data_IF_586211424314
#
_entry.id   IF_586211424314
#
_cell.length_a   1.000
_cell.length_b   1.000
_cell.length_c   1.000
_cell.angle_alpha   90.00
_cell.angle_beta   90.00
_cell.angle_gamma   90.00
#
_symmetry.space_group_name_H-M   'P 1'
#
loop_
_entity.id
_entity.type
_entity.pdbx_description
1 polymer ?
#
# COMPACT_ATOMS: atom_id res chain seq x y z
N UNK A 1 -13.15 16.64 -6.88
CA UNK A 1 -13.04 15.22 -5.42
C UNK A 1 -12.65 15.43 -4.55
N UNK A 2 -12.96 16.39 -3.91
CA UNK A 2 -12.03 16.04 -2.55
C UNK A 2 -12.94 15.86 -1.20
N UNK A 3 -13.90 16.13 -1.55
CA UNK A 3 -14.85 15.87 -0.41
C UNK A 3 -15.02 14.51 -0.05
N UNK A 4 -14.74 13.56 -0.72
CA UNK A 4 -14.88 12.24 -0.11
C UNK A 4 -13.22 11.41 0.61
N UNK A 5 -13.55 11.05 1.64
CA UNK A 5 -12.24 10.49 2.31
C UNK A 5 -12.25 9.11 1.53
N UNK A 6 -10.61 8.88 1.26
CA UNK A 6 -10.31 7.42 0.54
C UNK A 6 -9.63 6.64 1.50
N UNK A 7 -9.84 5.22 1.72
CA UNK A 7 -8.95 4.34 2.62
C UNK A 7 -8.33 3.83 1.45
N UNK A 8 -7.01 3.74 1.73
CA UNK A 8 -6.12 2.86 1.66
C UNK A 8 -5.48 1.71 2.33
N UNK A 9 -5.03 0.59 1.27
CA UNK A 9 -4.59 -0.47 1.78
C UNK A 9 -3.90 -1.45 1.34
N UNK A 10 -3.19 -2.20 1.81
CA UNK A 10 -1.90 -2.77 0.40
C UNK A 10 -1.87 -4.25 0.85
N UNK A 11 -1.59 -5.23 -0.41
CA UNK A 11 -2.01 -6.52 0.24
C UNK A 11 -0.99 -7.27 -0.51
N UNK A 12 -0.39 -8.64 0.13
CA UNK A 12 0.89 -9.68 -0.45
C UNK A 12 0.17 -10.73 -0.96
N UNK A 13 0.55 -11.00 -2.22
CA UNK A 13 0.01 -12.20 -2.86
C UNK A 13 1.21 -12.82 -2.76
N UNK A 14 1.36 -14.51 -2.69
CA UNK A 14 2.24 -15.45 -3.09
C UNK A 14 2.45 -15.50 -4.58
N UNK A 15 3.85 -16.15 -5.35
CA UNK A 15 3.88 -16.17 -6.44
C UNK A 15 4.82 -17.44 -6.69
N UNK A 16 4.68 -18.05 -7.79
CA UNK A 16 5.76 -18.88 -7.87
C UNK A 16 7.26 -18.48 -8.10
N UNK A 17 8.29 -19.52 -6.89
CA UNK A 17 9.99 -19.10 -6.88
C UNK A 17 9.99 -18.62 -8.63
N UNK A 18 10.42 -17.75 -8.99
CA UNK A 18 11.36 -17.91 -10.36
C UNK A 18 12.12 -17.96 -10.51
N UNK A 19 12.43 -18.59 -11.27
CA UNK A 19 13.85 -19.58 -12.19
C UNK A 19 14.76 -18.91 -11.86
N UNK A 20 14.85 -17.51 -12.52
CA UNK A 20 15.87 -16.52 -12.58
C UNK A 20 16.38 -16.19 -11.33
N UNK A 21 17.83 -16.36 -10.95
CA UNK A 21 18.23 -15.75 -9.26
C UNK A 21 18.08 -14.39 -9.22
N UNK A 22 18.16 -13.34 -10.29
CA UNK A 22 18.57 -12.14 -10.35
C UNK A 22 16.58 -11.33 -9.89
N UNK A 23 15.71 -12.38 -10.42
CA UNK A 23 14.55 -12.26 -9.87
C UNK A 23 13.74 -13.17 -8.60
N UNK A 24 14.49 -13.70 -8.14
CA UNK A 24 13.96 -14.76 -6.92
C UNK A 24 14.77 -13.26 -6.30
N UNK A 25 15.97 -12.83 -5.54
CA UNK A 25 16.12 -12.03 -4.76
C UNK A 25 15.30 -10.58 -5.01
N UNK A 26 14.64 -10.44 -5.99
CA UNK A 26 14.20 -9.43 -6.34
C UNK A 26 12.14 -9.23 -5.71
N UNK A 27 11.87 -10.30 -5.59
CA UNK A 27 10.85 -10.71 -5.22
C UNK A 27 10.72 -11.75 -3.87
N UNK A 28 12.09 -12.14 -3.18
CA UNK A 28 11.90 -12.47 -2.13
C UNK A 28 11.59 -11.61 -0.89
N UNK A 29 10.16 -11.88 -0.25
CA UNK A 29 10.05 -10.84 1.32
C UNK A 29 10.85 -11.73 2.39
N UNK A 30 11.70 -11.32 3.07
CA UNK A 30 12.74 -11.29 4.10
C UNK A 30 11.74 -12.03 5.42
N UNK A 31 10.47 -10.83 5.47
CA UNK A 31 10.06 -10.72 6.52
C UNK A 31 8.41 -12.07 6.73
N UNK A 32 8.36 -12.75 5.49
CA UNK A 32 7.31 -13.82 4.89
C UNK A 32 7.81 -14.55 4.28
N UNK A 33 8.94 -14.65 4.25
CA UNK A 33 10.19 -16.16 3.79
C UNK A 33 9.60 -16.89 2.59
N UNK A 34 9.16 -15.96 1.79
CA UNK A 34 8.17 -16.42 0.36
C UNK A 34 8.16 -15.25 -0.84
N UNK A 35 7.87 -15.37 -1.88
CA UNK A 35 8.38 -14.65 -3.05
C UNK A 35 6.97 -14.44 -3.65
N UNK A 36 7.13 -12.98 -3.29
CA UNK A 36 5.68 -12.12 -3.10
C UNK A 36 5.75 -11.03 -4.21
N UNK A 37 4.28 -10.45 -4.69
CA UNK A 37 4.37 -9.40 -5.36
C UNK A 37 3.48 -8.76 -4.51
N UNK A 38 3.41 -7.44 -4.32
CA UNK A 38 2.44 -6.73 -3.54
C UNK A 38 1.83 -5.17 -4.54
N UNK A 39 0.14 -5.28 -4.23
CA UNK A 39 -0.64 -4.95 -4.42
C UNK A 39 -1.28 -3.91 -3.71
N UNK A 40 -1.37 -2.39 -4.39
CA UNK A 40 -2.06 -1.44 -3.40
C UNK A 40 -3.37 -1.10 -4.13
N UNK A 41 -4.66 -0.99 -3.29
CA UNK A 41 -6.10 -0.83 -3.66
C UNK A 41 -6.48 0.32 -2.57
N UNK A 42 -6.83 1.61 -3.35
CA UNK A 42 -7.46 2.46 -2.82
C UNK A 42 -9.01 2.57 -2.97
N UNK A 43 -9.68 2.91 -2.29
CA UNK A 43 -11.33 2.35 -1.90
C UNK A 43 -11.93 4.02 -1.50
N UNK A 44 -13.48 3.85 -1.75
CA UNK A 44 -14.34 5.28 -0.52
C UNK A 44 -14.53 4.54 0.33
N UNK A 45 -14.68 5.67 1.65
CA UNK A 45 -14.90 4.99 2.91
C UNK A 45 -15.61 3.61 2.92
N UNK A 46 -17.15 4.12 2.30
CA UNK A 46 -18.14 3.05 2.24
C UNK A 46 -17.68 1.96 1.77
N UNK A 47 -16.48 1.71 1.07
CA UNK A 47 -16.22 0.18 0.39
C UNK A 47 -16.77 -0.45 -0.92
N UNK A 48 -17.70 0.59 -1.54
CA UNK A 48 -18.45 0.55 -2.27
C UNK A 48 -17.36 0.65 -3.53
N UNK A 49 -16.68 1.76 -4.05
CA UNK A 49 -16.14 1.85 -5.00
C UNK A 49 -14.33 1.55 -4.50
N UNK A 50 -14.27 0.97 -5.78
CA UNK A 50 -12.06 0.59 -6.34
C UNK A 50 -11.95 2.10 -6.99
N UNK A 51 -11.20 3.27 -6.58
CA UNK A 51 -10.76 4.19 -6.81
C UNK A 51 -9.53 3.90 -7.94
N UNK A 52 -8.40 3.60 -7.38
CA UNK A 52 -7.74 3.49 -8.35
C UNK A 52 -6.63 1.59 -7.70
N UNK A 53 -5.49 1.03 -7.89
CA UNK A 53 -5.37 -0.20 -8.18
C UNK A 53 -4.13 -0.21 -8.70
N UNK A 54 -2.81 -0.29 -7.90
CA UNK A 54 -1.30 -0.68 -8.26
C UNK A 54 -1.92 -2.02 -8.07
N UNK A 55 -0.84 -3.31 -9.48
CA UNK A 55 -0.50 -4.64 -9.18
C UNK A 55 0.67 -4.98 -9.37
N UNK A 56 1.39 -5.78 -8.74
CA UNK A 56 2.16 -6.50 -9.48
C UNK A 56 3.41 -5.63 -8.94
N UNK A 57 3.68 -5.04 -8.00
CA UNK A 57 4.61 -4.15 -7.53
C UNK A 57 5.50 -5.66 -6.73
N UNK A 58 6.86 -5.06 -6.36
CA UNK A 58 7.84 -6.22 -5.86
C UNK A 58 7.13 -6.74 -4.43
N UNK A 59 6.94 -7.58 -3.86
CA UNK A 59 6.34 -7.96 -2.67
C UNK A 59 7.46 -7.33 -1.55
N UNK A 60 8.52 -7.00 -1.43
CA UNK A 60 9.42 -6.28 -0.66
C UNK A 60 9.00 -4.81 -0.49
N UNK A 61 8.97 -4.02 -1.40
CA UNK A 61 8.35 -2.42 -1.33
C UNK A 61 7.40 -2.22 -0.10
N UNK A 62 7.68 -1.15 0.34
CA UNK A 62 7.25 -0.39 1.02
C UNK A 62 5.44 0.05 1.23
N UNK A 63 4.80 0.27 1.81
CA UNK A 63 3.73 0.32 1.62
C UNK A 63 3.85 1.98 1.21
N UNK A 64 4.67 2.43 1.74
CA UNK A 64 4.89 4.16 2.06
C UNK A 64 5.35 4.50 0.56
N UNK A 65 6.23 3.76 0.05
CA UNK A 65 7.11 4.02 -1.00
C UNK A 65 5.85 4.31 -2.93
N UNK A 66 4.95 3.26 -2.03
CA UNK A 66 3.51 2.57 -2.98
C UNK A 66 2.22 3.98 -3.12
N UNK A 67 2.19 3.91 -1.75
CA UNK A 67 1.35 5.32 -1.59
C UNK A 67 1.95 6.68 -2.21
N UNK A 68 3.36 6.70 -1.61
CA UNK A 68 4.02 8.19 -2.66
C UNK A 68 3.40 8.07 -4.11
N UNK A 69 3.70 7.41 -4.76
CA UNK A 69 3.86 7.13 -6.13
C UNK A 69 2.25 6.84 -6.84
N UNK A 70 1.28 6.32 -5.63
CA UNK A 70 -0.17 6.40 -6.11
C UNK A 70 -0.57 7.67 -6.04
N UNK A 71 -0.53 8.49 -5.07
CA UNK A 71 -1.07 9.61 -4.25
C UNK A 71 -0.73 10.81 -5.40
N UNK A 72 0.09 10.63 -6.24
CA UNK A 72 0.67 11.50 -7.14
C UNK A 72 -0.40 11.91 -8.45
N UNK A 73 -1.20 10.73 -8.47
CA UNK A 73 -2.72 10.58 -9.59
C UNK A 73 -3.81 11.25 -9.05
N UNK A 74 -3.49 11.77 -7.76
CA UNK A 74 -4.95 12.55 -6.57
C UNK A 74 -4.32 13.68 -6.59
N UNK A 75 -5.31 14.71 -6.82
CA UNK A 75 -5.71 16.40 -6.11
C UNK A 75 -4.72 16.47 -4.99
N UNK A 76 -4.13 17.57 -4.85
CA UNK A 76 -3.02 18.03 -3.83
C UNK A 76 -3.96 17.86 -2.59
N UNK A 77 -5.25 17.98 -2.21
CA UNK A 77 -6.26 18.07 -0.97
C UNK A 77 -6.71 16.70 -0.59
N UNK A 78 -6.86 16.20 -1.69
CA UNK A 78 -7.34 14.42 -1.16
C UNK A 78 -7.10 13.81 -0.20
N UNK A 79 -7.47 13.76 0.35
CA UNK A 79 -7.18 13.14 1.99
C UNK A 79 -7.19 11.17 1.93
N UNK A 80 -6.60 10.52 2.64
CA UNK A 80 -6.57 9.21 2.40
C UNK A 80 -6.87 8.78 3.93
N UNK A 81 -6.75 7.51 4.78
CA UNK A 81 -7.05 6.96 5.66
C UNK A 81 -6.10 5.18 5.40
N UNK A 82 -5.26 5.41 6.19
CA UNK A 82 -4.48 3.55 6.51
C UNK A 82 -3.62 3.43 7.73
N UNK A 83 -3.25 2.48 7.54
CA UNK A 83 -2.97 1.71 9.15
C UNK A 83 -1.49 2.64 9.23
N UNK A 84 -0.49 1.86 10.28
CA UNK A 84 0.66 2.49 10.85
C UNK A 84 1.82 2.35 9.38
N UNK A 85 1.42 1.15 8.46
CA UNK A 85 2.71 0.81 7.50
C UNK A 85 2.70 2.48 6.67
N UNK A 86 1.68 3.25 6.87
CA UNK A 86 1.66 4.51 5.40
C UNK A 86 2.24 5.11 6.71
N UNK A 87 3.16 5.34 7.62
CA UNK A 87 3.77 6.52 8.74
C UNK A 87 5.31 6.85 7.38
N UNK A 88 4.50 8.42 7.40
CA UNK A 88 5.56 9.68 6.85
C UNK A 88 5.49 9.73 5.49
N UNK A 89 3.76 9.49 5.26
CA UNK A 89 3.11 9.67 4.35
C UNK A 89 2.76 10.98 4.38
N UNK A 90 2.33 11.78 3.81
CA UNK A 90 1.30 13.32 3.41
C UNK A 90 -0.03 13.41 3.37
N UNK A 91 -0.83 13.69 3.92
CA UNK A 91 -2.45 13.85 3.37
C UNK A 91 -2.66 12.10 3.88
N UNK A 92 -2.00 11.76 4.57
CA UNK A 92 -2.78 10.13 4.99
C UNK A 92 -2.79 10.26 6.95
N UNK A 93 -4.16 10.25 7.09
CA UNK A 93 -4.53 9.71 8.51
C UNK A 93 -4.05 8.53 8.84
N UNK A 94 -3.84 8.43 10.16
CA UNK A 94 -3.50 6.93 10.73
C UNK A 94 -3.77 6.93 11.97
N UNK A 95 -3.92 5.70 12.70
CA UNK A 95 -4.39 5.64 14.28
C UNK A 95 -3.08 6.16 14.95
N UNK A 96 -3.49 6.88 16.07
CA UNK A 96 -2.19 7.13 16.86
C UNK A 96 -2.11 6.22 18.18
N UNK A 97 -1.36 5.33 18.48
CA UNK A 97 -1.15 4.64 19.28
C UNK A 97 -1.91 5.68 21.02
N UNK A 98 -2.84 5.01 21.30
CA UNK A 98 -3.34 5.32 22.70
C UNK A 98 -1.87 5.32 23.80
N UNK A 99 -1.97 6.32 24.66
CA UNK A 99 -1.16 6.36 25.86
C UNK A 99 -1.59 5.65 27.09
N UNK A 100 -0.85 4.65 27.61
CA UNK A 100 -0.99 3.63 28.79
C UNK A 100 -1.85 4.79 29.88
N UNK A 101 -2.75 4.65 30.40
CA UNK A 101 -3.45 5.34 31.52
C UNK A 101 -2.12 5.19 32.56
#
# INVERSE_FOLDING_TARGET
>A
MTEIELIVDSTEQDIFRPKNDGKQKKYYSGKQKSHRLKNQIIITDNGKKIVDVIVGERGPESDIILFKKQQKKFDKEQRFQGDKGYQGGSRIDRPKKKNKP
#
